data_IF_805207898329
#
_entry.id   IF_805207898329
#
_cell.length_a   1.000
_cell.length_b   1.000
_cell.length_c   1.000
_cell.angle_alpha   90.00
_cell.angle_beta   90.00
_cell.angle_gamma   90.00
#
_symmetry.space_group_name_H-M   'P 1'
#
loop_
_entity.id
_entity.type
_entity.pdbx_description
1 polymer ?
#
# COMPACT_ATOMS: atom_id res chain seq x y z
N UNK A 1 3.87 13.67 -32.17
CA UNK A 1 2.64 14.11 -31.28
C UNK A 1 3.13 13.69 -30.18
N UNK A 2 3.98 14.43 -29.67
CA UNK A 2 4.09 13.23 -27.71
C UNK A 2 2.91 14.25 -27.27
N UNK A 3 1.89 13.55 -26.42
CA UNK A 3 1.16 13.69 -24.82
C UNK A 3 1.71 14.18 -24.41
N UNK A 4 1.66 15.16 -24.02
CA UNK A 4 2.14 15.86 -22.76
C UNK A 4 0.82 15.28 -21.96
N UNK A 5 1.30 14.13 -20.64
CA UNK A 5 0.69 14.08 -19.61
C UNK A 5 0.90 15.15 -18.54
N UNK A 6 0.39 16.39 -18.77
CA UNK A 6 0.31 17.57 -17.38
C UNK A 6 0.47 16.99 -16.02
N UNK A 7 1.50 16.76 -15.43
CA UNK A 7 1.73 16.37 -14.27
C UNK A 7 1.37 17.43 -13.47
N UNK A 8 0.18 17.23 -12.35
CA UNK A 8 -0.44 18.26 -11.90
C UNK A 8 0.60 18.52 -10.90
N UNK A 9 1.09 19.83 -10.97
CA UNK A 9 2.10 20.40 -9.70
C UNK A 9 3.59 19.60 -9.41
N UNK A 10 3.83 19.31 -10.84
CA UNK A 10 5.49 18.49 -10.50
C UNK A 10 6.22 19.53 -10.93
N UNK A 11 7.32 19.29 -9.63
CA UNK A 11 8.81 20.16 -9.69
C UNK A 11 9.86 18.82 -10.54
N UNK A 12 10.47 18.96 -11.34
CA UNK A 12 11.23 18.03 -12.12
C UNK A 12 12.01 16.61 -11.26
N UNK A 13 12.15 17.05 -9.96
CA UNK A 13 13.02 16.44 -9.10
C UNK A 13 11.55 15.82 -7.97
N UNK A 14 10.74 16.01 -8.45
CA UNK A 14 9.25 15.13 -7.59
C UNK A 14 8.91 14.23 -7.53
N UNK A 15 9.27 13.05 -7.14
CA UNK A 15 8.29 11.81 -7.22
C UNK A 15 7.10 11.87 -6.99
N UNK A 16 6.34 11.11 -7.86
CA UNK A 16 4.71 11.76 -8.26
C UNK A 16 4.37 10.61 -7.11
N UNK A 17 3.87 10.74 -5.97
CA UNK A 17 3.23 9.98 -4.73
C UNK A 17 2.12 9.15 -5.32
N UNK A 18 1.37 9.52 -5.89
CA UNK A 18 -0.15 8.95 -6.56
C UNK A 18 0.26 8.07 -7.38
N UNK A 19 1.47 8.19 -8.51
CA UNK A 19 1.86 7.48 -9.32
C UNK A 19 1.65 6.20 -8.70
N UNK A 20 3.53 6.47 -7.92
CA UNK A 20 4.21 5.48 -6.93
C UNK A 20 3.18 4.23 -5.91
N UNK A 21 2.15 5.27 -5.36
CA UNK A 21 1.30 4.47 -4.65
C UNK A 21 0.24 3.83 -5.45
N UNK A 22 -0.03 3.68 -6.56
CA UNK A 22 -0.77 3.34 -7.68
C UNK A 22 -0.10 1.77 -8.44
N UNK A 23 1.10 2.02 -8.18
CA UNK A 23 2.09 1.25 -8.54
C UNK A 23 2.16 0.13 -7.77
N UNK A 24 2.36 0.44 -6.30
CA UNK A 24 2.32 -0.39 -5.17
C UNK A 24 1.57 -0.92 -4.71
N UNK A 25 0.12 -0.49 -5.04
CA UNK A 25 -1.41 -1.02 -5.16
C UNK A 25 -1.36 -2.56 -5.96
N UNK A 26 -0.72 -2.18 -7.14
CA UNK A 26 -1.01 -3.07 -8.23
C UNK A 26 0.43 -4.07 -7.82
N UNK A 27 0.90 -4.14 -6.96
CA UNK A 27 2.22 -5.34 -6.26
C UNK A 27 3.43 -4.68 -7.53
N UNK A 28 3.74 -3.58 -8.27
CA UNK A 28 4.54 -3.66 -8.59
C UNK A 28 5.62 -2.48 -8.35
N UNK A 29 6.81 -1.88 -8.77
CA UNK A 29 7.93 -1.12 -7.91
C UNK A 29 7.13 0.45 -8.57
N UNK A 30 7.95 0.93 -7.39
CA UNK A 30 7.47 1.98 -7.11
C UNK A 30 8.43 3.17 -8.44
N UNK A 31 9.59 3.00 -8.21
CA UNK A 31 10.11 3.25 -9.24
C UNK A 31 10.43 3.09 -11.12
N UNK A 32 10.55 1.92 -11.33
CA UNK A 32 10.00 1.49 -12.83
C UNK A 32 8.84 1.01 -13.12
N UNK A 33 7.82 0.54 -11.94
CA UNK A 33 6.25 -0.04 -12.60
C UNK A 33 6.32 -1.22 -13.51
N UNK A 34 7.33 -1.54 -13.73
CA UNK A 34 7.31 -3.12 -14.01
C UNK A 34 8.13 -4.35 -13.01
N UNK A 35 8.96 -3.87 -12.58
CA UNK A 35 9.18 -5.53 -11.97
C UNK A 35 8.11 -5.41 -10.38
N UNK A 36 7.93 -6.61 -10.30
CA UNK A 36 7.06 -7.09 -9.05
C UNK A 36 8.02 -6.62 -7.78
N UNK A 37 6.65 -5.89 -7.11
CA UNK A 37 7.54 -5.57 -5.46
C UNK A 37 7.55 -7.20 -4.45
N UNK A 38 6.71 -7.96 -4.31
CA UNK A 38 6.67 -9.58 -3.70
C UNK A 38 7.69 -10.52 -4.62
N UNK A 39 7.91 -10.76 -3.72
CA UNK A 39 8.27 -12.71 -3.52
C UNK A 39 7.79 -13.41 -3.13
N UNK A 40 6.33 -13.37 -2.46
CA UNK A 40 5.39 -13.65 -2.22
C UNK A 40 4.14 -13.42 -1.52
N UNK A 41 3.18 -13.44 -1.20
CA UNK A 41 1.94 -13.12 -0.52
C UNK A 41 2.15 -11.18 0.02
N UNK A 42 2.89 -11.29 0.97
CA UNK A 42 3.16 -10.12 1.90
C UNK A 42 4.60 -9.93 1.72
N UNK A 43 5.74 -10.79 0.91
CA UNK A 43 7.05 -10.91 1.53
C UNK A 43 7.65 -9.94 -0.06
N UNK A 44 8.27 -8.65 0.80
CA UNK A 44 8.67 -7.69 -0.05
C UNK A 44 9.91 -8.51 -0.60
N UNK A 45 10.17 -8.27 -1.54
CA UNK A 45 11.71 -8.62 -2.09
C UNK A 45 13.05 -7.12 -1.65
N UNK A 46 13.99 -8.07 -1.43
CA UNK A 46 15.22 -7.26 -1.09
C UNK A 46 15.23 -6.19 -2.24
N UNK A 47 15.41 -6.39 -3.48
CA UNK A 47 15.83 -5.17 -4.35
C UNK A 47 14.89 -5.59 -5.77
N UNK A 48 14.21 -4.61 -6.36
CA UNK A 48 13.81 -4.81 -7.68
C UNK A 48 14.54 -5.62 -8.76
N UNK A 49 14.36 -6.63 -9.17
CA UNK A 49 15.05 -7.07 -9.96
C UNK A 49 15.12 -6.13 -11.82
N UNK A 50 14.19 -5.69 -12.03
CA UNK A 50 14.32 -5.10 -13.24
C UNK A 50 15.26 -3.54 -13.19
N UNK A 51 14.90 -2.78 -12.08
CA UNK A 51 16.06 -1.09 -11.91
C UNK A 51 16.55 -1.40 -10.79
N UNK A 52 16.70 -2.56 -10.03
CA UNK A 52 17.70 -2.47 -8.64
C UNK A 52 17.48 -1.74 -7.66
N UNK A 53 16.22 -1.07 -7.61
CA UNK A 53 15.94 -0.58 -6.31
C UNK A 53 15.71 -1.22 -4.97
N UNK A 54 16.64 -0.56 -4.38
CA UNK A 54 16.25 -1.83 -2.85
C UNK A 54 14.91 -1.33 -2.40
N UNK A 55 14.13 -2.41 -2.36
CA UNK A 55 13.02 -2.75 -1.44
C UNK A 55 12.93 -3.11 0.35
N UNK A 56 14.07 -3.44 0.99
CA UNK A 56 14.55 -3.72 1.80
C UNK A 56 14.25 -2.80 3.36
N UNK A 57 14.39 -1.67 2.84
CA UNK A 57 14.64 -0.20 3.70
C UNK A 57 13.30 0.31 3.87
N UNK A 58 12.21 -0.59 3.27
CA UNK A 58 11.13 -0.28 3.32
C UNK A 58 10.10 -0.42 5.38
N UNK A 59 10.00 0.39 5.79
CA UNK A 59 9.42 0.17 7.53
C UNK A 59 8.04 0.52 7.13
N UNK A 60 7.01 -0.53 6.62
CA UNK A 60 5.84 -1.14 6.43
C UNK A 60 5.09 -1.83 7.46
N UNK A 61 5.70 -2.32 8.23
CA UNK A 61 5.23 -3.96 9.38
C UNK A 61 4.33 -3.56 9.69
N UNK A 62 3.51 -2.69 10.45
CA UNK A 62 2.34 -2.75 11.31
C UNK A 62 1.42 -2.02 10.72
N UNK A 63 1.48 -0.91 9.82
CA UNK A 63 0.54 0.20 9.25
C UNK A 63 -0.27 -0.46 8.86
N UNK A 64 0.08 -1.17 7.57
CA UNK A 64 -0.69 -2.23 6.44
C UNK A 64 -1.78 -2.43 6.90
N UNK A 65 -1.77 -3.51 8.34
CA UNK A 65 -3.18 -4.16 8.63
C UNK A 65 -3.39 -2.85 9.56
N UNK A 66 -3.56 -2.29 10.08
CA UNK A 66 -4.32 -1.27 10.91
C UNK A 66 -5.09 -0.12 10.08
N UNK A 67 -4.44 -0.02 8.98
CA UNK A 67 -5.24 0.79 7.51
C UNK A 67 -6.82 -0.51 7.01
N UNK A 68 -5.97 -1.73 6.61
CA UNK A 68 -6.83 -2.40 6.23
C UNK A 68 -8.05 -2.89 6.84
N UNK A 69 -7.94 -2.77 8.35
CA UNK A 69 -8.80 -2.86 9.15
C UNK A 69 -10.07 -1.88 9.68
N UNK A 70 -9.37 -0.44 9.30
CA UNK A 70 -10.10 1.27 9.27
C UNK A 70 -10.89 0.61 7.93
N UNK A 71 -10.36 0.50 6.72
CA UNK A 71 -10.91 0.09 5.29
C UNK A 71 -12.13 -0.57 5.51
N UNK A 72 -12.21 -1.61 5.84
CA UNK A 72 -13.04 -2.72 5.38
C UNK A 72 -13.91 -2.74 6.74
N UNK A 73 -13.31 -2.35 8.01
CA UNK A 73 -14.50 -2.16 9.00
C UNK A 73 -15.69 -0.91 8.81
N UNK A 74 -15.18 0.38 8.28
CA UNK A 74 -15.97 1.58 8.06
C UNK A 74 -16.73 1.07 6.58
N UNK A 75 -16.21 -0.10 5.73
CA UNK A 75 -17.21 -0.45 4.77
C UNK A 75 -17.88 -1.60 4.56
N UNK A 76 -17.83 -1.96 5.10
CA UNK A 76 -18.52 -3.62 5.84
C UNK A 76 -19.61 -3.84 7.02
N UNK A 77 -19.31 -3.02 8.10
CA UNK A 77 -20.11 -2.42 9.26
C UNK A 77 -21.12 -2.03 8.90
N UNK A 78 -21.53 -0.84 8.21
CA UNK A 78 -22.21 0.11 7.34
C UNK A 78 -23.28 -0.88 6.76
N UNK A 79 -22.24 -1.54 5.88
CA UNK A 79 -23.44 -2.20 4.91
C UNK A 79 -23.73 -3.07 5.32
N UNK A 80 -23.36 -3.96 6.18
CA UNK A 80 -24.13 -5.13 6.87
C UNK A 80 -25.25 -5.31 7.76
N UNK A 81 -24.62 -3.65 8.73
CA UNK A 81 -26.55 -2.60 8.57
C UNK A 81 -27.35 -2.62 8.15
N UNK A 82 -27.13 -2.31 6.96
CA UNK A 82 -27.99 -1.59 5.80
C UNK A 82 -29.18 -2.81 5.37
N UNK A 83 -28.28 -4.14 4.69
CA UNK A 83 -28.83 -5.25 4.43
C UNK A 83 -29.33 -5.88 5.51
N UNK A 84 -29.44 -5.67 7.34
CA UNK A 84 -29.91 -6.57 7.87
C UNK A 84 -31.11 -5.20 8.09
N UNK A 85 -31.64 -4.07 8.23
CA UNK A 85 -32.72 -3.65 8.03
C UNK A 85 -33.38 -3.30 7.20
N UNK A 86 -33.26 -3.72 6.02
CA UNK A 86 -33.98 -3.30 4.57
C UNK A 86 -34.05 -4.87 4.22
N UNK A 87 -33.56 -5.85 4.57
CA UNK A 87 -34.01 -7.38 4.12
C UNK A 87 -34.43 -8.00 5.58
N UNK A 88 -34.13 -8.01 6.62
CA UNK A 88 -34.84 -8.64 7.45
C UNK A 88 -33.58 -9.59 7.64
N UNK A 89 -32.99 -10.54 6.91
CA UNK A 89 -32.09 -11.52 7.27
C UNK A 89 -32.38 -12.42 8.31
N UNK A 90 -32.11 -13.82 8.83
CA UNK A 90 -31.49 -14.44 10.13
C UNK A 90 -30.10 -14.37 10.06
N UNK A 91 -29.74 -13.93 11.98
CA UNK A 91 -28.63 -14.26 11.81
C UNK A 91 -27.39 -15.41 10.98
N UNK A 92 -27.78 -16.55 10.93
CA UNK A 92 -26.77 -17.24 10.20
C UNK A 92 -26.73 -16.83 8.71
N UNK A 93 -27.50 -16.70 8.71
CA UNK A 93 -27.03 -16.57 6.94
C UNK A 93 -26.51 -15.09 6.90
N UNK A 94 -26.60 -14.02 7.56
CA UNK A 94 -25.92 -12.83 8.23
C UNK A 94 -24.04 -13.43 8.15
N UNK A 95 -23.70 -13.92 9.01
CA UNK A 95 -22.47 -14.60 9.12
C UNK A 95 -22.29 -15.18 7.83
N UNK A 96 -22.97 -16.21 6.99
CA UNK A 96 -22.39 -17.09 6.46
C UNK A 96 -21.88 -16.16 5.06
N UNK A 97 -22.61 -15.13 5.12
CA UNK A 97 -22.29 -14.10 3.71
C UNK A 97 -20.77 -13.01 4.12
N UNK A 98 -21.18 -12.39 5.35
CA UNK A 98 -20.24 -11.56 5.91
C UNK A 98 -19.02 -11.79 6.38
N UNK A 99 -18.99 -13.12 6.87
CA UNK A 99 -17.47 -13.77 7.58
C UNK A 99 -16.63 -13.97 5.84
N UNK A 100 -16.89 -14.80 5.02
CA UNK A 100 -15.97 -15.35 3.93
C UNK A 100 -16.01 -13.73 3.38
N UNK A 101 -16.84 -12.57 3.29
CA UNK A 101 -16.27 -11.78 1.95
C UNK A 101 -15.45 -11.03 3.42
N UNK A 102 -15.71 -10.79 4.15
CA UNK A 102 -14.74 -9.54 5.06
C UNK A 102 -13.33 -10.72 4.91
N UNK A 103 -13.01 -11.38 5.20
CA UNK A 103 -12.05 -12.71 4.66
C UNK A 103 -11.21 -12.63 3.39
N UNK A 104 -12.03 -12.53 2.53
CA UNK A 104 -11.79 -12.65 1.29
C UNK A 104 -11.15 -11.08 0.90
N UNK A 105 -11.81 -10.10 1.34
CA UNK A 105 -11.36 -8.25 1.28
C UNK A 105 -9.83 -8.09 1.99
N UNK A 106 -9.90 -8.88 3.17
CA UNK A 106 -8.91 -8.40 3.96
C UNK A 106 -7.63 -9.27 3.14
N UNK A 107 -7.68 -10.50 2.50
CA UNK A 107 -6.88 -11.12 1.88
C UNK A 107 -6.23 -10.68 0.73
N UNK A 108 -7.50 -9.92 -0.08
CA UNK A 108 -7.05 -9.15 -1.37
C UNK A 108 -6.23 -7.43 -0.57
N UNK A 109 -6.80 -6.79 0.08
CA UNK A 109 -6.84 -5.53 0.59
C UNK A 109 -4.95 -5.50 1.47
N UNK A 110 -4.64 -6.41 2.29
CA UNK A 110 -3.50 -6.05 2.84
C UNK A 110 -2.34 -5.76 1.97
N UNK A 111 -2.41 -6.94 0.87
CA UNK A 111 -0.83 -6.85 -0.35
C UNK A 111 -1.23 -5.37 -0.96
N UNK A 112 -1.98 -4.55 -1.14
CA UNK A 112 -2.35 -3.52 -1.56
C UNK A 112 -2.20 -2.03 -1.14
N UNK A 113 -2.75 -2.55 0.11
CA UNK A 113 -2.05 -1.55 1.29
C UNK A 113 -0.81 -1.39 1.32
N UNK A 114 -0.52 -2.56 1.96
CA UNK A 114 1.31 -2.78 2.02
C UNK A 114 2.15 -1.78 0.92
N UNK A 115 1.94 -2.13 -0.55
CA UNK A 115 2.52 -1.96 -1.44
C UNK A 115 2.20 -0.36 -2.04
N UNK A 116 0.75 0.17 -1.49
CA UNK A 116 0.55 1.67 -1.87
C UNK A 116 1.43 2.54 -0.73
N UNK A 117 2.01 2.02 0.94
CA UNK A 117 2.57 2.52 1.84
C UNK A 117 4.07 2.63 1.25
N UNK A 118 4.74 1.67 0.68
CA UNK A 118 5.67 1.52 0.37
C UNK A 118 5.85 2.38 -0.95
N UNK A 119 5.14 2.43 -1.42
CA UNK A 119 5.11 3.81 -2.90
C UNK A 119 5.37 5.13 -2.19
N UNK A 120 4.19 5.49 -1.54
CA UNK A 120 4.50 6.62 -0.26
C UNK A 120 5.71 6.75 0.06
N UNK A 121 6.35 5.77 0.81
CA UNK A 121 7.46 6.43 1.58
C UNK A 121 8.55 6.37 0.45
N UNK A 122 9.05 5.82 -0.62
CA UNK A 122 9.54 5.92 -1.48
C UNK A 122 9.65 7.15 -2.41
N UNK A 123 8.48 7.53 -2.61
CA UNK A 123 8.09 8.85 -3.69
C UNK A 123 7.90 10.39 -2.16
N UNK A 124 8.03 9.92 -1.05
CA UNK A 124 8.27 11.03 0.09
C UNK A 124 9.86 11.04 0.27
N UNK A 125 10.63 10.02 0.30
CA UNK A 125 12.20 9.65 -0.03
C UNK A 125 11.77 9.34 2.31
N UNK A 126 11.26 8.46 2.58
CA UNK A 126 11.19 7.97 3.85
C UNK A 126 11.87 6.94 4.22
N UNK A 127 12.49 6.64 5.46
CA UNK A 127 13.00 5.70 5.98
C UNK A 127 14.27 4.85 4.93
N UNK A 128 14.67 4.07 4.70
CA UNK A 128 15.57 3.52 3.56
C UNK A 128 15.74 4.09 2.70
N UNK A 129 14.81 4.93 2.10
CA UNK A 129 14.24 5.74 0.60
C UNK A 129 14.95 7.17 0.73
N UNK A 130 15.74 7.36 2.05
CA UNK A 130 15.93 8.55 1.62
C UNK A 130 17.32 8.80 1.28
N UNK A 131 18.36 7.54 1.25
CA UNK A 131 19.34 7.66 0.43
C UNK A 131 20.72 7.96 1.63
N UNK A 132 22.04 8.47 0.72
CA UNK A 132 22.88 9.15 1.93
C UNK A 132 22.61 10.26 3.16
N UNK A 133 21.22 10.70 3.07
CA UNK A 133 20.81 11.66 3.91
C UNK A 133 20.60 11.00 5.26
N UNK A 134 19.96 9.55 5.14
CA UNK A 134 19.27 9.26 6.17
C UNK A 134 20.61 8.59 6.99
N UNK A 135 21.74 8.58 6.25
CA UNK A 135 22.87 7.83 7.14
C UNK A 135 23.30 9.43 8.04
N UNK A 136 23.23 10.10 7.42
CA UNK A 136 24.19 11.67 8.07
C UNK A 136 23.14 11.94 9.31
N UNK A 137 21.78 11.54 9.43
CA UNK A 137 21.11 11.82 10.71
C UNK A 137 20.70 11.09 11.71
N UNK A 138 21.45 9.36 11.63
CA UNK A 138 21.25 8.59 12.73
C UNK A 138 22.90 8.75 13.03
N UNK A 139 23.83 8.80 12.67
CA UNK A 139 25.61 9.57 13.27
C UNK A 139 24.91 10.62 14.54
N UNK A 140 24.19 11.83 14.48
CA UNK A 140 23.97 12.75 15.57
C UNK A 140 22.85 12.46 17.08
N UNK A 141 22.24 11.17 16.64
CA UNK A 141 21.23 10.60 17.88
C UNK A 141 21.87 9.37 18.79
N UNK A 142 23.47 9.35 19.10
CA UNK A 142 23.97 9.28 20.21
C UNK A 142 24.44 10.37 21.20
N UNK A 143 22.92 10.46 22.24
CA UNK A 143 23.11 11.16 23.15
C UNK A 143 22.18 10.30 24.40
#
# INVERSE_FOLDING_TARGET
MTSSVETFGGDPGRRSVWAAMGRGMRHLCPQCGEGRMYQSYVKTQEACKTCGLALSGHRADDAPPYFTIIVIGHLMIPLALAVKQIFDPPITLQFAIWLPLMIASTWWLLPASKGALIGLQWANRMHGFAGLEAEEYDDNAEF
#
